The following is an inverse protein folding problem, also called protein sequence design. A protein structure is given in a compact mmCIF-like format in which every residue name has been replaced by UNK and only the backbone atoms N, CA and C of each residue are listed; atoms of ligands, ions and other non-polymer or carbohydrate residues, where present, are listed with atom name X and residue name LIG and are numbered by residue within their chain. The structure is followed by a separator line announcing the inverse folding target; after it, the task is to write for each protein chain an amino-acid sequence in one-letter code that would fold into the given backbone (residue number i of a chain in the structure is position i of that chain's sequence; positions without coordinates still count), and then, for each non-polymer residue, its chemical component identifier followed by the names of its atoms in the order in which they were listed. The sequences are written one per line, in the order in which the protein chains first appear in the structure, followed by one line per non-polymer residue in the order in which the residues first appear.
data_IF_198454044519
#
_entry.id   IF_198454044519
#
_cell.length_a   1.000
_cell.length_b   1.000
_cell.length_c   1.000
_cell.angle_alpha   90.00
_cell.angle_beta   90.00
_cell.angle_gamma   90.00
#
_symmetry.space_group_name_H-M   'P 1'
#
loop_
_entity.id
_entity.type
_entity.pdbx_description
1 polymer ?
#
# COMPACT_ATOMS: atom_id res chain seq x y z
N UNK A 1 -5.29 -4.66 18.48
CA UNK A 1 -6.60 -4.18 17.16
C UNK A 1 -5.04 -4.97 15.82
N UNK A 2 -5.64 -5.91 15.21
CA UNK A 2 -4.87 -5.95 13.49
C UNK A 2 -4.95 -5.17 12.65
N UNK A 3 -3.76 -5.13 12.22
CA UNK A 3 -3.94 -3.96 11.00
C UNK A 3 -2.90 -4.39 9.71
N UNK A 4 -3.45 -4.92 8.44
CA UNK A 4 -3.12 -5.72 7.38
C UNK A 4 -2.43 -4.31 6.66
N UNK A 5 -1.36 -4.12 6.55
CA UNK A 5 -0.48 -3.04 6.23
C UNK A 5 0.08 -3.55 4.70
N UNK A 6 -0.72 -3.13 3.58
CA UNK A 6 -0.11 -3.10 2.17
C UNK A 6 0.61 -2.17 1.46
N UNK A 7 1.99 -2.52 0.53
CA UNK A 7 2.56 -1.70 -0.10
C UNK A 7 1.95 -2.58 -1.83
N UNK A 8 1.11 -2.20 -2.49
CA UNK A 8 1.28 -2.23 -3.97
C UNK A 8 2.06 -2.13 -4.94
N UNK A 9 3.16 -2.45 -5.41
CA UNK A 9 3.82 -1.83 -6.88
C UNK A 9 2.64 -2.71 -8.03
N UNK A 10 3.63 -2.34 -9.57
CA UNK A 10 3.24 -3.01 -10.36
C UNK A 10 3.16 -4.57 -10.54
N UNK A 11 4.52 -4.72 -10.47
CA UNK A 11 4.70 -6.27 -10.42
C UNK A 11 4.70 -7.15 -9.12
N UNK A 12 4.61 -6.51 -7.72
CA UNK A 12 4.88 -6.82 -6.23
C UNK A 12 3.86 -5.96 -5.43
N UNK A 13 3.77 -6.99 -4.16
CA UNK A 13 2.93 -6.32 -2.89
C UNK A 13 3.42 -7.30 -2.06
N UNK A 14 3.96 -5.98 -1.25
CA UNK A 14 4.73 -6.00 0.25
C UNK A 14 3.42 -6.35 1.41
N UNK A 15 3.46 -6.47 2.24
CA UNK A 15 2.48 -6.67 2.94
C UNK A 15 2.96 -6.75 4.75
N UNK A 16 2.40 -6.79 5.90
CA UNK A 16 2.64 -6.84 7.28
C UNK A 16 1.32 -7.21 7.84
N UNK A 17 0.82 -7.86 8.55
CA UNK A 17 0.20 -7.95 9.79
C UNK A 17 0.62 -7.41 11.48
N UNK A 18 0.09 -6.74 11.08
CA UNK A 18 0.80 -5.67 12.79
C UNK A 18 -0.39 -5.43 13.47
N UNK A 19 -0.01 -6.31 15.17
CA UNK A 19 -0.87 -5.98 16.12
C UNK A 19 -0.20 -4.76 16.64
N UNK A 20 -1.48 -3.31 16.51
CA UNK A 20 -0.92 -2.62 16.85
C UNK A 20 -0.99 -2.12 18.69
N UNK A 21 -1.35 -2.64 19.16
CA UNK A 21 -1.27 -2.49 20.82
C UNK A 21 0.18 -2.71 21.18
N UNK A 22 0.74 -3.83 20.88
CA UNK A 22 1.88 -4.26 21.10
C UNK A 22 3.24 -3.53 19.99
N UNK A 23 2.79 -3.35 19.05
CA UNK A 23 3.51 -2.49 17.76
C UNK A 23 4.64 -3.45 16.84
N UNK A 24 4.13 -4.88 17.16
CA UNK A 24 4.56 -5.97 16.60
C UNK A 24 4.01 -6.55 15.35
N UNK A 25 5.04 -6.74 14.01
CA UNK A 25 4.58 -7.47 13.15
C UNK A 25 4.45 -9.22 13.55
N UNK A 26 3.07 -9.55 13.45
CA UNK A 26 3.06 -10.77 13.37
C UNK A 26 3.04 -11.96 12.30
N UNK A 27 2.99 -10.87 11.16
CA UNK A 27 3.49 -11.92 10.04
C UNK A 27 4.29 -10.59 8.75
N UNK A 28 5.50 -10.91 7.68
CA UNK A 28 5.58 -10.15 6.84
C UNK A 28 6.09 -10.84 5.41
N UNK A 29 5.48 -10.40 4.60
CA UNK A 29 5.88 -10.96 3.29
C UNK A 29 5.87 -10.11 2.49
N UNK A 30 6.07 -10.84 0.88
CA UNK A 30 6.19 -10.37 -0.33
C UNK A 30 5.91 -10.98 -1.25
N UNK A 31 4.96 -10.91 -2.12
CA UNK A 31 4.36 -11.27 -3.65
C UNK A 31 5.62 -10.64 -4.48
N UNK A 32 6.36 -11.56 -5.31
CA UNK A 32 7.10 -11.06 -6.35
C UNK A 32 6.53 -11.41 -7.91
N UNK A 33 6.93 -11.26 -9.06
CA UNK A 33 6.80 -11.71 -10.19
C UNK A 33 5.20 -12.06 -10.39
N UNK A 34 4.24 -10.43 -9.91
CA UNK A 34 2.62 -10.68 -10.19
C UNK A 34 2.41 -10.23 -11.66
N UNK A 35 1.82 -11.13 -12.54
CA UNK A 35 1.65 -11.14 -13.72
C UNK A 35 2.64 -12.39 -14.92
N UNK A 36 3.58 -12.59 -14.06
CA UNK A 36 4.37 -13.60 -14.50
C UNK A 36 4.09 -14.78 -14.38
N UNK A 37 4.56 -15.82 -13.10
CA UNK A 37 4.55 -16.52 -12.79
C UNK A 37 4.64 -17.06 -11.15
N UNK A 38 4.39 -15.29 -10.60
CA UNK A 38 4.45 -15.43 -9.51
C UNK A 38 5.46 -15.94 -8.16
N UNK A 39 5.36 -15.46 -6.86
CA UNK A 39 5.82 -16.42 -5.67
C UNK A 39 5.64 -15.66 -4.26
N UNK A 40 5.35 -16.25 -3.48
CA UNK A 40 4.83 -15.36 -1.97
C UNK A 40 5.92 -16.08 -0.94
N UNK A 41 6.68 -15.60 -0.51
CA UNK A 41 7.61 -15.43 0.70
C UNK A 41 6.90 -15.17 1.91
N UNK A 42 6.68 -15.74 2.66
CA UNK A 42 5.62 -15.17 3.91
C UNK A 42 6.81 -15.47 5.49
N UNK A 43 6.75 -15.15 6.15
CA UNK A 43 7.77 -14.88 7.60
C UNK A 43 6.73 -14.54 8.47
N UNK A 44 6.08 -15.76 9.08
CA UNK A 44 4.99 -15.46 10.28
C UNK A 44 6.64 -14.82 11.86
N UNK A 45 5.91 -14.06 12.18
CA UNK A 45 6.85 -13.81 14.16
C UNK A 45 6.90 -14.83 14.75
N UNK A 46 8.64 -15.44 14.82
CA UNK A 46 9.37 -15.87 15.35
C UNK A 46 9.32 -17.42 14.69
N UNK A 47 8.69 -17.89 13.30
CA UNK A 47 8.35 -18.40 12.42
C UNK A 47 9.88 -18.54 11.36
N UNK A 48 9.44 -19.82 10.85
CA UNK A 48 10.66 -19.96 9.61
C UNK A 48 10.16 -19.04 8.18
N UNK A 49 10.75 -18.78 7.33
CA UNK A 49 10.27 -18.22 5.69
C UNK A 49 9.60 -19.37 5.51
N UNK A 50 8.43 -19.19 4.68
CA UNK A 50 8.02 -19.97 3.56
C UNK A 50 7.57 -19.41 2.66
N UNK A 51 8.22 -20.32 1.19
CA UNK A 51 8.16 -19.74 -0.09
C UNK A 51 7.16 -20.76 -0.79
N UNK A 52 6.02 -20.26 -1.52
CA UNK A 52 5.24 -20.34 -2.31
C UNK A 52 5.22 -19.96 -3.70
N UNK A 53 5.43 -20.98 -4.27
CA UNK A 53 5.53 -20.90 -5.34
C UNK A 53 4.10 -21.16 -6.56
N UNK A 54 3.56 -20.16 -6.90
CA UNK A 54 2.37 -20.18 -7.23
C UNK A 54 1.86 -19.11 -8.71
N UNK A 55 1.48 -19.14 -10.03
CA UNK A 55 0.54 -18.32 -10.70
C UNK A 55 0.12 -17.41 -10.21
N UNK A 56 0.68 -16.12 -10.45
CA UNK A 56 -0.44 -14.32 -9.76
C UNK A 56 -0.76 -13.70 -10.68
N UNK A 57 -1.75 -14.17 -11.45
CA UNK A 57 -1.96 -13.45 -13.04
C UNK A 57 -1.95 -11.72 -12.59
N UNK A 58 -2.56 -11.57 -11.62
CA UNK A 58 -2.83 -10.08 -11.08
C UNK A 58 -2.84 -10.26 -10.00
N UNK A 59 -3.09 -8.99 -9.02
CA UNK A 59 -3.13 -8.25 -7.84
C UNK A 59 -4.35 -9.13 -7.13
N UNK A 60 -5.31 -9.46 -7.06
CA UNK A 60 -6.46 -9.92 -6.33
C UNK A 60 -5.74 -11.24 -6.06
N UNK A 61 -5.29 -12.15 -6.97
CA UNK A 61 -4.94 -13.61 -6.93
C UNK A 61 -3.70 -13.37 -5.83
N UNK A 62 -3.04 -12.03 -6.03
CA UNK A 62 -1.77 -12.41 -4.44
C UNK A 62 -1.99 -11.88 -3.35
N UNK A 63 -3.52 -11.30 -3.26
CA UNK A 63 -4.28 -10.61 -1.96
C UNK A 63 -4.57 -11.92 -1.40
N UNK A 64 -5.71 -12.64 -2.29
CA UNK A 64 -5.83 -13.86 -1.54
C UNK A 64 -4.69 -14.54 -0.97
N UNK A 65 -3.68 -15.03 -1.68
CA UNK A 65 -2.18 -16.04 -1.43
C UNK A 65 -2.16 -15.27 -0.11
N UNK A 66 -2.30 -14.29 -0.02
CA UNK A 66 -1.56 -13.61 1.29
C UNK A 66 -2.58 -14.05 2.05
N UNK A 67 -4.06 -13.60 2.44
CA UNK A 67 -4.80 -13.93 3.07
C UNK A 67 -4.82 -14.93 3.21
N UNK A 68 -4.55 -16.54 2.78
CA UNK A 68 -4.48 -17.64 2.49
C UNK A 68 -3.25 -18.19 3.72
N UNK A 69 -1.90 -17.37 3.37
CA UNK A 69 -0.97 -17.57 4.30
C UNK A 69 -1.12 -17.40 5.55
N UNK A 70 -1.58 -15.69 5.65
CA UNK A 70 -2.11 -15.26 7.13
C UNK A 70 -2.98 -16.31 8.04
N UNK A 71 -4.02 -17.16 7.31
CA UNK A 71 -5.01 -18.10 8.15
C UNK A 71 -4.35 -19.61 7.89
N UNK A 72 -3.25 -19.82 7.66
CA UNK A 72 -2.88 -21.46 7.39
C UNK A 72 -2.95 -21.81 8.43
N UNK A 73 -2.71 -23.26 8.45
CA UNK A 73 -3.08 -23.96 9.79
C UNK A 73 -1.65 -24.45 10.33
N UNK A 74 -0.52 -23.99 9.49
CA UNK A 74 0.84 -24.43 9.92
C UNK A 74 1.98 -23.58 9.98
N UNK A 75 1.34 -22.28 9.31
CA UNK A 75 2.17 -21.17 9.79
C UNK A 75 1.56 -19.70 9.53
N UNK A 76 0.37 -19.91 9.47
CA UNK A 76 -0.30 -18.70 9.66
C UNK A 76 -0.26 -17.87 11.14
N UNK A 77 -0.94 -16.66 11.61
CA UNK A 77 -0.72 -16.03 12.86
C UNK A 77 -1.86 -15.35 13.29
N UNK A 78 -3.24 -15.85 12.31
CA UNK A 78 -4.49 -15.44 12.28
C UNK A 78 -5.67 -16.95 12.15
N UNK A 79 -6.68 -16.94 12.89
CA UNK A 79 -7.30 -18.15 12.52
C UNK A 79 -8.61 -18.15 11.66
N UNK A 80 -9.12 -16.66 11.71
CA UNK A 80 -10.02 -16.30 10.32
C UNK A 80 -9.71 -14.97 10.05
N UNK A 81 -10.06 -14.09 8.96
CA UNK A 81 -9.91 -12.86 8.21
C UNK A 81 -10.87 -11.92 8.88
N UNK A 82 -11.76 -12.47 9.93
CA UNK A 82 -12.84 -11.27 10.63
C UNK A 82 -11.41 -10.52 11.83
N UNK A 83 -10.45 -11.36 12.28
CA UNK A 83 -9.46 -11.02 13.03
C UNK A 83 -8.39 -9.02 12.43
N UNK A 84 -8.70 -9.17 10.91
CA UNK A 84 -8.11 -8.48 10.65
C UNK A 84 -9.36 -6.74 10.97
N UNK A 85 -8.79 -5.82 11.53
CA UNK A 85 -9.71 -5.02 12.13
C UNK A 85 -9.54 -3.87 11.31
N UNK A 86 -8.67 -3.38 10.47
CA UNK A 86 -8.13 -2.67 9.41
C UNK A 86 -6.96 -2.98 8.31
N UNK A 87 -7.34 -2.02 6.93
CA UNK A 87 -6.14 -2.70 6.10
C UNK A 87 -5.25 -1.13 5.87
N UNK A 88 -4.01 -1.16 6.04
CA UNK A 88 -3.38 -0.02 5.81
C UNK A 88 -3.08 0.12 4.48
N UNK A 89 -3.35 1.59 3.22
CA UNK A 89 -2.34 1.24 2.25
C UNK A 89 -1.08 2.28 2.04
N UNK A 90 -0.25 1.85 1.55
CA UNK A 90 0.81 3.07 1.24
C UNK A 90 0.24 3.49 0.00
N UNK A 91 -0.24 4.42 -0.46
CA UNK A 91 -0.44 5.67 -1.36
C UNK A 91 0.71 6.12 -1.70
N UNK A 92 1.47 6.91 -3.19
CA UNK A 92 2.65 7.35 -3.61
C UNK A 92 2.52 8.85 -3.50
N UNK A 93 1.14 9.22 -4.10
CA UNK A 93 0.90 10.84 -4.33
C UNK A 93 -0.69 11.14 -4.28
N UNK A 94 -0.73 11.79 -3.36
CA UNK A 94 -2.33 12.57 -2.95
C UNK A 94 -2.30 14.13 -3.34
N UNK A 95 -1.30 14.77 -4.52
CA UNK A 95 -1.41 16.05 -4.95
C UNK A 95 -1.56 16.92 -3.19
N UNK A 96 -2.33 17.90 -3.46
CA UNK A 96 -2.32 18.98 -2.57
C UNK A 96 -4.10 18.49 -1.67
N UNK A 97 -4.59 17.99 -1.85
CA UNK A 97 -5.66 17.00 -2.11
C UNK A 97 -5.62 16.45 -0.19
N UNK A 98 -4.56 16.00 -0.55
CA UNK A 98 -4.26 14.08 0.70
C UNK A 98 -2.94 14.92 1.53
N UNK A 99 -3.66 15.43 2.79
CA UNK A 99 -2.73 16.34 3.56
C UNK A 99 -2.57 15.06 4.79
N UNK A 100 -2.75 14.08 5.17
CA UNK A 100 -3.23 13.41 6.18
C UNK A 100 -3.52 11.77 5.75
N UNK A 101 -3.09 10.82 6.66
CA UNK A 101 -4.08 9.28 6.50
C UNK A 101 -5.56 9.30 6.44
N UNK A 102 -6.54 9.01 5.74
CA UNK A 102 -8.03 8.94 5.33
C UNK A 102 -8.03 7.97 5.05
N UNK A 103 -9.77 7.49 5.41
CA UNK A 103 -10.28 6.51 4.99
C UNK A 103 -11.00 6.42 3.54
N UNK A 104 -10.33 5.24 2.41
CA UNK A 104 -10.81 5.00 1.23
C UNK A 104 -11.95 4.82 1.12
N UNK A 105 -12.46 5.61 0.80
CA UNK A 105 -14.42 5.75 -0.41
C UNK A 105 -14.15 5.84 -1.86
N UNK A 106 -15.18 6.31 -2.56
CA UNK A 106 -15.08 6.48 -3.73
C UNK A 106 -14.76 7.57 -4.21
N UNK A 107 -14.45 9.30 -2.86
CA UNK A 107 -14.48 10.19 -3.54
C UNK A 107 -13.39 10.25 -3.70
N UNK A 108 -12.07 9.25 -2.45
CA UNK A 108 -10.29 9.30 -2.44
C UNK A 108 -10.43 8.49 -3.27
N UNK A 109 -11.05 7.70 -3.48
CA UNK A 109 -9.94 6.43 -5.27
C UNK A 109 -10.45 7.64 -6.09
N UNK A 110 -11.14 8.51 -6.28
CA UNK A 110 -11.93 9.24 -7.44
C UNK A 110 -9.48 10.67 -7.70
N UNK A 111 -9.93 11.22 -6.37
CA UNK A 111 -9.03 12.05 -5.97
C UNK A 111 -7.64 11.34 -5.83
N UNK A 112 -7.33 10.16 -5.88
CA UNK A 112 -5.94 9.24 -6.28
C UNK A 112 -5.68 9.34 -7.95
N UNK A 113 -7.32 9.09 -8.73
CA UNK A 113 -7.00 8.87 -10.05
C UNK A 113 -6.78 10.21 -10.30
N UNK A 114 -7.19 11.19 -9.85
CA UNK A 114 -6.89 12.60 -10.37
C UNK A 114 -5.41 12.93 -10.10
N UNK A 115 -4.38 12.14 -9.44
CA UNK A 115 -3.38 12.61 -9.18
C UNK A 115 -2.39 11.72 -9.94
N UNK A 116 -3.14 10.45 -10.49
CA UNK A 116 -2.04 9.36 -11.19
C UNK A 116 -1.33 9.93 -12.27
N UNK A 117 -1.15 11.36 -13.09
CA UNK A 117 -0.74 11.64 -13.72
C UNK A 117 0.73 12.06 -13.24
N UNK A 118 0.67 12.90 -11.86
CA UNK A 118 2.11 13.00 -11.19
C UNK A 118 2.89 11.60 -10.66
N UNK A 119 1.92 10.74 -10.38
CA UNK A 119 2.95 9.15 -10.21
C UNK A 119 2.60 8.06 -11.33
N UNK A 120 2.80 7.92 -12.33
CA UNK A 120 1.61 7.09 -13.18
C UNK A 120 2.39 5.78 -13.23
N UNK A 121 3.16 5.75 -12.72
CA UNK A 121 3.52 4.04 -12.28
C UNK A 121 3.41 3.57 -10.97
N UNK A 122 2.67 4.55 -9.92
CA UNK A 122 2.87 3.74 -8.58
C UNK A 122 1.04 4.09 -8.61
N UNK A 123 0.33 5.44 -8.58
CA UNK A 123 -1.12 5.30 -7.96
C UNK A 123 -1.82 4.33 -8.51
N UNK A 124 -1.86 4.17 -10.03
CA UNK A 124 -2.54 2.92 -10.56
C UNK A 124 -2.56 1.97 -10.46
N UNK A 125 -1.28 1.32 -9.78
CA UNK A 125 -1.01 0.14 -8.89
C UNK A 125 -1.35 -0.12 -7.75
N UNK A 126 -1.37 1.03 -6.80
CA UNK A 126 -2.39 1.26 -5.58
C UNK A 126 -2.83 1.28 -5.49
N UNK A 127 -4.12 1.62 -6.46
CA UNK A 127 -5.52 1.83 -6.43
C UNK A 127 -5.99 0.04 -6.93
N UNK A 128 -5.28 -0.61 -7.60
CA UNK A 128 -5.68 -2.03 -7.57
C UNK A 128 -5.37 -2.59 -6.58
N UNK A 129 -4.37 -2.80 -5.71
CA UNK A 129 -4.47 -3.18 -4.58
C UNK A 129 -5.70 -2.55 -3.29
N UNK A 130 -6.16 -1.21 -3.50
CA UNK A 130 -7.30 -1.30 -2.40
C UNK A 130 -8.51 -1.48 -3.30
N UNK A 131 -8.33 -1.81 -4.45
CA UNK A 131 -10.09 -2.45 -4.65
C UNK A 131 -10.27 -3.76 -4.85
N UNK A 132 -9.22 -4.28 -4.87
CA UNK A 132 -8.57 -6.29 -4.77
C UNK A 132 -8.95 -6.18 -3.02
N UNK A 133 -8.46 -5.34 -2.07
CA UNK A 133 -8.72 -5.72 -1.22
C UNK A 133 -10.66 -5.24 -0.09
N UNK A 134 -10.49 -4.44 -1.21
CA UNK A 134 -12.10 -4.05 -0.23
C UNK A 134 -13.09 -5.10 -1.54
N UNK A 135 -12.95 -5.72 -2.71
CA UNK A 135 -13.84 -7.15 -3.08
C UNK A 135 -13.48 -8.17 -2.25
N UNK A 136 -12.09 -8.68 -1.62
CA UNK A 136 -12.30 -9.37 -1.29
C UNK A 136 -12.79 -9.39 0.78
N UNK A 137 -12.23 -8.31 0.85
CA UNK A 137 -12.93 -7.98 2.48
C UNK A 137 -14.13 -7.02 3.03
N UNK A 138 -15.07 -6.85 2.25
CA UNK A 138 -16.30 -6.01 2.03
C UNK A 138 -16.37 -5.79 3.64
N UNK A 139 -16.08 -4.61 4.03
CA UNK A 139 -16.83 -3.87 5.46
C UNK A 139 -15.62 -3.96 6.32
N UNK A 140 -14.18 -4.38 5.93
CA UNK A 140 -13.41 -3.92 6.48
C UNK A 140 -12.70 -2.54 6.29
N UNK A 141 -12.55 -1.70 6.61
CA UNK A 141 -12.04 -0.23 6.34
C UNK A 141 -10.78 -0.25 5.87
N UNK A 142 -10.07 0.18 4.97
CA UNK A 142 -9.66 0.63 3.96
C UNK A 142 -8.50 2.07 4.54
N UNK A 143 -7.41 2.30 4.57
CA UNK A 143 -7.02 2.97 5.27
C UNK A 143 -5.41 3.65 4.14
N UNK A 144 -6.21 5.11 3.93
CA UNK A 144 -4.76 5.61 3.00
C UNK A 144 -3.81 6.33 3.37
N UNK A 145 -2.71 6.20 3.31
CA UNK A 145 -1.21 6.50 3.98
C UNK A 145 -0.46 7.18 2.65
N UNK A 146 -0.42 8.54 2.50
CA UNK A 146 0.24 9.08 1.28
C UNK A 146 1.68 9.36 1.45
N UNK A 147 2.54 9.08 0.67
CA UNK A 147 4.11 9.40 0.74
C UNK A 147 4.15 10.96 0.65
N UNK A 148 3.80 11.34 0.02
CA UNK A 148 3.79 13.00 -0.45
C UNK A 148 3.35 13.75 1.23
N UNK A 149 1.96 13.50 1.73
CA UNK A 149 1.86 13.63 2.64
C UNK A 149 2.90 14.35 4.31
N UNK A 150 3.93 13.66 4.06
CA UNK A 150 4.78 13.48 5.01
C UNK A 150 5.62 15.03 4.79
N UNK A 151 5.51 15.54 3.72
CA UNK A 151 6.25 17.18 2.65
C UNK A 151 5.26 18.37 3.08
N UNK A 152 4.11 17.56 3.22
CA UNK A 152 3.23 18.96 3.24
C UNK A 152 3.25 20.34 4.46
N UNK A 153 4.07 20.15 5.48
CA UNK A 153 4.52 20.86 6.38
C UNK A 153 5.87 21.61 6.27
N UNK A 154 6.56 21.50 5.33
CA UNK A 154 7.79 21.77 4.80
C UNK A 154 7.28 23.32 4.57
N UNK A 155 8.30 24.60 4.96
CA UNK A 155 7.73 25.83 4.61
C UNK A 155 8.40 26.23 3.11
N UNK A 156 7.85 26.82 2.17
CA UNK A 156 7.90 27.01 1.53
C UNK A 156 9.52 27.30 0.47
N UNK A 157 10.54 28.22 1.29
CA UNK A 157 11.82 28.04 1.26
C UNK A 157 12.46 26.92 1.61
N UNK A 158 11.73 26.22 1.72
CA UNK A 158 12.77 24.08 1.85
C UNK A 158 12.31 23.20 0.63
N UNK A 159 11.51 24.01 -0.24
CA UNK A 159 11.06 23.09 -1.18
C UNK A 159 10.94 23.96 -2.41
N UNK A 160 11.01 25.18 -2.53
CA UNK A 160 10.64 26.01 -3.88
C UNK A 160 11.81 26.12 -4.21
N UNK A 161 12.46 26.10 -5.81
CA UNK A 161 13.36 26.40 -6.53
C UNK A 161 13.77 27.53 -6.33
N UNK A 162 15.26 28.44 -6.54
CA UNK A 162 15.72 29.49 -7.12
C UNK A 162 15.12 29.67 -8.45
N UNK A 163 14.37 30.04 -8.70
CA UNK A 163 13.53 29.89 -9.77
C UNK A 163 12.56 31.33 -9.94
N UNK A 164 12.18 31.77 -10.63
CA UNK A 164 10.85 32.74 -11.12
C UNK A 164 9.65 31.83 -10.58
N UNK A 165 8.61 32.23 -9.40
CA UNK A 165 7.67 31.93 -8.84
C UNK A 165 6.77 30.52 -9.79
N UNK A 166 6.26 31.33 -11.09
CA UNK A 166 5.19 31.16 -11.96
C UNK A 166 6.36 29.65 -12.50
N UNK A 167 7.53 29.66 -12.76
CA UNK A 167 8.08 28.34 -13.02
C UNK A 167 8.34 26.97 -11.92
N UNK A 168 8.32 27.62 -10.69
CA UNK A 168 8.09 26.78 -9.39
C UNK A 168 6.81 26.00 -9.63
N UNK A 169 5.51 26.81 -10.15
CA UNK A 169 4.18 26.18 -10.32
C UNK A 169 4.12 25.17 -10.87
N UNK A 170 4.31 25.16 -11.89
CA UNK A 170 4.94 23.82 -13.30
C UNK A 170 5.42 22.53 -12.65
N UNK A 171 5.99 22.61 -11.83
CA UNK A 171 6.32 21.15 -11.12
C UNK A 171 6.42 21.09 -9.49
N UNK A 172 5.53 20.63 -8.68
CA UNK A 172 5.45 20.54 -7.53
C UNK A 172 5.99 19.31 -7.22
N UNK A 173 6.98 18.75 -7.11
CA UNK A 173 7.35 17.75 -6.73
C UNK A 173 7.87 17.80 -5.31
N UNK A 174 7.30 17.19 -4.07
CA UNK A 174 7.79 17.57 -2.98
C UNK A 174 8.82 16.75 -2.13
N UNK A 175 9.08 15.73 -2.89
CA UNK A 175 10.11 14.54 -2.69
C UNK A 175 11.31 14.87 -4.17
N UNK A 176 12.52 14.84 -3.87
CA UNK A 176 14.02 14.32 -5.05
C UNK A 176 13.66 12.87 -5.26
N UNK A 177 13.24 12.06 -5.13
CA UNK A 177 12.38 10.90 -5.38
C UNK A 177 11.43 10.95 -6.72
N UNK A 178 10.64 12.03 -6.41
CA UNK A 178 9.54 11.61 -7.46
C UNK A 178 10.35 12.44 -9.30
N UNK A 179 11.49 12.59 -9.28
CA UNK A 179 12.15 12.76 -10.76
C UNK A 179 13.21 12.03 -10.81
N UNK A 180 13.03 10.65 -10.49
CA UNK A 180 14.15 9.95 -10.57
C UNK A 180 13.40 8.27 -11.18
#
# INVERSE_FOLDING_TARGET
MKVLVINCGSSSLKYQLIDSETEVALAVGLCERIGIDGRLNHTPNGGEKVVIEQAMPDHEVAIRMVLDALTNENYGVIKNLDEIDAIGHRLVHGGEKFTKSVIIDDEVIAGVEECSPLAPLHNPANLIGVRACQAIMPGVPNIGVFDTAFHQTMEPVAYMYGLPYEYCLLYTSPSPRDGA
#
